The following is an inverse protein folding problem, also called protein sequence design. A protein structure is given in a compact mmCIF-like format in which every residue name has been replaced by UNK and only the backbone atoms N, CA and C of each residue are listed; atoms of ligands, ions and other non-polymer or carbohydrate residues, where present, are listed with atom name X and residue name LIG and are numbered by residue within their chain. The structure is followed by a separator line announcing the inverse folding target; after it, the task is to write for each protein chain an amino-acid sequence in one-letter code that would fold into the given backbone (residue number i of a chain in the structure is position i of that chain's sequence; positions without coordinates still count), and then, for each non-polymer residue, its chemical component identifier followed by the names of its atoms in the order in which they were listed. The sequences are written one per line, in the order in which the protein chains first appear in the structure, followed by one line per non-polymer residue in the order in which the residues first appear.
data_IF_222097788162
#
_entry.id   IF_222097788162
#
_cell.length_a   1.000
_cell.length_b   1.000
_cell.length_c   1.000
_cell.angle_alpha   90.00
_cell.angle_beta   90.00
_cell.angle_gamma   90.00
#
_symmetry.space_group_name_H-M   'P 1'
#
loop_
_entity.id
_entity.type
_entity.pdbx_description
1 polymer ?
#
# COMPACT_ATOMS: atom_id res chain seq x y z
N UNK A 1 11.08 -17.06 -14.96
CA UNK A 1 11.84 -16.14 -14.71
C UNK A 1 12.75 -14.65 -14.91
N UNK A 2 12.44 -14.17 -16.02
CA UNK A 2 12.30 -12.52 -16.37
C UNK A 2 11.70 -11.40 -15.13
N UNK A 3 10.86 -12.19 -14.52
CA UNK A 3 10.46 -11.22 -13.69
C UNK A 3 10.94 -10.51 -12.79
N UNK A 4 11.98 -11.46 -12.33
CA UNK A 4 13.02 -11.08 -10.90
C UNK A 4 14.09 -9.66 -11.02
N UNK A 5 14.09 -9.43 -12.30
CA UNK A 5 15.26 -7.99 -12.79
C UNK A 5 14.57 -7.01 -12.82
N UNK A 6 13.44 -6.95 -12.70
CA UNK A 6 12.48 -5.84 -12.67
C UNK A 6 11.76 -5.56 -11.32
N UNK A 7 11.23 -6.75 -10.16
CA UNK A 7 11.69 -6.43 -9.31
C UNK A 7 10.13 -5.71 -8.71
N UNK A 8 9.04 -6.45 -9.43
CA UNK A 8 7.43 -5.55 -9.35
C UNK A 8 7.17 -5.75 -7.99
N UNK A 9 6.58 -5.24 -7.04
CA UNK A 9 6.38 -4.86 -6.17
C UNK A 9 4.66 -4.42 -5.99
N UNK A 10 3.93 -5.12 -5.31
CA UNK A 10 2.86 -5.22 -4.77
C UNK A 10 2.37 -4.26 -3.60
N UNK A 11 1.95 -3.16 -3.68
CA UNK A 11 1.68 -2.27 -2.28
C UNK A 11 0.00 -1.87 -2.66
N UNK A 12 -0.32 -1.11 -1.12
CA UNK A 12 -1.16 -0.24 -1.03
C UNK A 12 -0.80 1.05 -0.94
N UNK A 13 -0.91 1.73 -1.66
CA UNK A 13 -0.93 3.60 -1.79
C UNK A 13 -2.28 4.39 -0.72
N UNK A 14 -1.64 5.12 0.09
CA UNK A 14 -2.57 5.52 0.87
C UNK A 14 -2.73 7.60 0.67
N UNK A 15 -3.33 7.97 0.65
CA UNK A 15 -3.27 9.75 0.45
C UNK A 15 -2.96 9.78 2.31
N UNK A 16 -2.25 10.48 1.91
CA UNK A 16 -1.34 10.99 3.33
C UNK A 16 -1.67 12.34 3.94
N UNK A 17 -2.35 13.28 2.77
CA UNK A 17 -2.91 14.50 2.97
C UNK A 17 -4.24 15.06 2.88
N UNK A 18 -5.00 14.16 2.85
CA UNK A 18 -6.82 14.10 2.65
C UNK A 18 -7.01 12.91 3.38
N UNK A 19 -8.39 13.04 3.47
CA UNK A 19 -9.24 11.92 4.21
C UNK A 19 -8.63 10.94 5.79
N UNK A 20 -9.29 9.77 5.72
CA UNK A 20 -9.23 8.79 7.16
C UNK A 20 -7.33 8.57 7.64
N UNK A 21 -6.71 8.25 5.77
CA UNK A 21 -5.84 7.39 6.10
C UNK A 21 -4.54 8.85 6.20
N UNK A 22 -4.66 9.96 6.87
CA UNK A 22 -3.63 11.24 7.27
C UNK A 22 -3.39 10.03 8.44
N UNK A 23 -3.77 9.72 9.33
CA UNK A 23 -3.31 9.25 10.28
C UNK A 23 -2.85 7.93 10.09
N UNK A 24 -1.47 7.61 10.80
CA UNK A 24 -0.69 6.71 10.72
C UNK A 24 -1.41 5.17 11.59
N UNK A 25 -2.25 6.06 12.14
CA UNK A 25 -2.56 4.62 13.20
C UNK A 25 -3.64 3.65 12.30
N UNK A 26 -4.44 4.46 11.44
CA UNK A 26 -5.30 3.47 10.38
C UNK A 26 -4.38 2.88 9.81
N UNK A 27 -3.15 2.98 8.91
CA UNK A 27 -2.28 3.07 7.96
C UNK A 27 -1.70 1.63 8.59
N UNK A 28 -1.47 1.85 9.59
CA UNK A 28 -0.82 0.09 10.61
C UNK A 28 -1.59 -0.97 10.85
N UNK A 29 -3.06 -0.46 11.41
CA UNK A 29 -3.67 -1.50 11.76
C UNK A 29 -4.07 -2.52 10.52
N UNK A 30 -4.06 -1.33 8.95
CA UNK A 30 -4.39 -2.26 7.75
C UNK A 30 -2.94 -2.73 7.40
N UNK A 31 -1.95 -2.31 7.89
CA UNK A 31 -0.83 -3.50 7.78
C UNK A 31 -0.61 -4.57 8.16
N UNK A 32 -1.24 -4.54 9.80
CA UNK A 32 -1.02 -5.53 10.52
C UNK A 32 -2.26 -6.73 10.28
N UNK A 33 -2.93 -6.42 10.02
CA UNK A 33 -4.68 -7.27 9.06
C UNK A 33 -4.43 -7.87 7.85
N UNK A 34 -3.63 -7.25 7.30
CA UNK A 34 -3.76 -8.01 5.78
C UNK A 34 -2.54 -9.12 5.77
N UNK A 35 -3.24 -10.64 5.51
CA UNK A 35 -3.09 -11.81 5.35
C UNK A 35 -2.05 -11.91 3.84
N UNK A 36 -0.74 -11.76 4.01
CA UNK A 36 0.08 -11.36 2.84
C UNK A 36 0.35 -12.90 2.24
N UNK A 37 0.52 -13.69 3.09
CA UNK A 37 0.56 -15.54 2.68
C UNK A 37 -0.69 -15.85 1.86
N UNK A 38 -1.96 -15.23 2.08
CA UNK A 38 -2.70 -15.44 1.52
C UNK A 38 -3.17 -15.35 0.35
N UNK A 39 -2.99 -14.22 0.24
CA UNK A 39 -2.74 -12.83 -1.05
C UNK A 39 -1.98 -13.64 -2.20
N UNK A 40 -0.75 -14.18 -1.61
CA UNK A 40 0.36 -14.79 -2.55
C UNK A 40 0.00 -15.97 -3.06
N UNK A 41 -0.17 -17.06 -2.17
CA UNK A 41 -0.55 -18.27 -2.64
C UNK A 41 -1.88 -18.50 -3.29
N UNK A 42 -3.18 -17.55 -3.00
CA UNK A 42 -4.10 -17.84 -3.49
C UNK A 42 -4.55 -16.92 -4.23
N UNK A 43 -3.94 -15.54 -4.87
CA UNK A 43 -4.53 -14.64 -5.73
C UNK A 43 -3.39 -14.58 -6.38
N UNK A 44 -2.38 -14.34 -6.02
CA UNK A 44 -0.92 -14.34 -6.94
C UNK A 44 -0.46 -15.97 -7.87
N UNK A 45 -1.22 -16.68 -7.28
CA UNK A 45 -0.77 -18.00 -7.33
C UNK A 45 0.70 -18.64 -7.24
N UNK A 46 1.27 -18.07 -5.49
CA UNK A 46 2.31 -18.66 -5.53
C UNK A 46 3.55 -17.50 -5.56
N UNK A 47 3.40 -16.69 -6.75
CA UNK A 47 3.93 -15.69 -7.22
C UNK A 47 4.80 -14.54 -6.34
N UNK A 48 5.79 -14.46 -5.74
CA UNK A 48 5.97 -13.85 -4.65
C UNK A 48 6.95 -13.73 -3.52
N UNK A 49 6.83 -12.63 -2.60
CA UNK A 49 7.16 -13.22 -1.43
C UNK A 49 6.99 -11.86 -0.51
N UNK A 50 6.28 -11.75 0.71
CA UNK A 50 6.21 -10.64 1.41
C UNK A 50 6.97 -9.64 1.57
N UNK A 51 6.63 -8.22 1.52
CA UNK A 51 7.51 -7.48 1.36
C UNK A 51 7.54 -7.03 3.11
N UNK A 52 8.63 -6.63 3.38
CA UNK A 52 9.10 -6.59 4.73
C UNK A 52 9.98 -4.95 4.62
N UNK A 53 9.92 -4.47 3.61
CA UNK A 53 10.55 -2.75 3.54
C UNK A 53 10.03 -2.25 1.89
N UNK A 54 10.36 -0.83 1.95
CA UNK A 54 10.60 -0.38 0.95
C UNK A 54 11.48 -1.10 -0.42
N UNK A 55 12.29 -1.80 0.16
CA UNK A 55 13.18 -2.26 -0.87
C UNK A 55 12.86 -4.11 -1.02
N UNK A 56 13.53 -4.15 -2.61
CA UNK A 56 12.91 -5.87 -2.72
C UNK A 56 14.12 -6.77 -2.00
N UNK A 57 13.56 -8.16 -1.18
CA UNK A 57 14.28 -8.68 -0.54
C UNK A 57 15.23 -9.16 -1.83
N UNK A 58 15.27 -8.81 -3.36
CA UNK A 58 16.84 -9.54 -3.96
C UNK A 58 17.53 -8.10 -3.98
N UNK A 59 17.40 -7.29 -2.97
CA UNK A 59 18.50 -6.71 -2.91
C UNK A 59 19.47 -7.10 -1.47
N UNK A 60 19.92 -7.66 -1.19
CA UNK A 60 20.62 -8.40 -0.33
C UNK A 60 21.44 -7.35 0.60
N UNK A 61 22.46 -6.85 -0.24
CA UNK A 61 23.33 -5.87 0.26
C UNK A 61 22.89 -4.51 1.26
N UNK A 62 21.93 -3.91 0.48
CA UNK A 62 21.01 -2.99 0.91
C UNK A 62 19.74 -3.21 2.04
N UNK A 63 19.20 -4.36 2.37
CA UNK A 63 18.15 -4.81 2.92
C UNK A 63 18.16 -4.70 4.11
N UNK A 64 17.81 -3.84 5.14
CA UNK A 64 17.86 -4.27 6.69
C UNK A 64 16.65 -5.01 7.14
N UNK A 65 16.12 -5.99 6.90
CA UNK A 65 15.24 -6.78 6.84
C UNK A 65 14.95 -6.81 8.23
N UNK A 66 15.77 -7.10 9.40
CA UNK A 66 16.16 -7.84 10.49
C UNK A 66 15.58 -6.30 11.23
N UNK A 67 15.98 -5.44 11.00
CA UNK A 67 15.58 -3.67 11.57
C UNK A 67 14.12 -3.39 11.22
N UNK A 68 13.52 -4.10 10.59
CA UNK A 68 12.54 -3.28 9.84
C UNK A 68 11.82 -3.77 10.76
N UNK A 69 10.21 -2.85 10.73
CA UNK A 69 9.62 -3.20 11.55
C UNK A 69 8.28 -4.30 11.10
N UNK A 70 8.25 -5.68 12.13
CA UNK A 70 7.74 -6.93 11.19
C UNK A 70 6.73 -6.63 10.75
N UNK A 71 5.62 -6.58 10.22
CA UNK A 71 4.70 -6.96 9.71
C UNK A 71 3.91 -8.49 9.46
N UNK A 72 2.88 -9.40 10.49
CA UNK A 72 2.71 -10.33 10.44
C UNK A 72 2.54 -11.53 9.02
N UNK A 73 3.05 -12.14 8.00
CA UNK A 73 2.89 -12.52 7.21
C UNK A 73 1.54 -12.81 7.19
N UNK A 74 0.40 -13.49 8.16
CA UNK A 74 -0.55 -14.36 7.94
C UNK A 74 -1.65 -13.51 8.44
N UNK A 75 -1.20 -12.08 8.58
CA UNK A 75 -2.40 -11.09 9.37
C UNK A 75 -2.62 -11.64 10.57
N UNK A 76 -3.09 -10.18 11.69
CA UNK A 76 -3.28 -10.05 13.01
C UNK A 76 -4.48 -9.26 13.23
N UNK A 77 -5.87 -9.64 13.04
CA UNK A 77 -6.78 -8.88 13.49
C UNK A 77 -7.11 -8.25 14.78
N UNK A 78 -6.58 -9.18 15.53
CA UNK A 78 -6.69 -8.70 16.76
C UNK A 78 -5.81 -7.59 17.60
N UNK A 79 -4.07 -7.45 17.08
CA UNK A 79 -3.28 -6.60 17.02
C UNK A 79 -4.10 -5.61 16.18
N UNK A 80 -4.82 -5.52 15.06
CA UNK A 80 -5.24 -4.23 14.18
C UNK A 80 -6.49 -3.96 14.57
N UNK A 81 -7.15 -4.68 15.76
CA UNK A 81 -8.24 -3.72 16.11
C UNK A 81 -8.02 -3.04 17.82
N UNK A 82 -6.62 -3.85 18.00
CA UNK A 82 -6.68 -3.27 19.36
C UNK A 82 -5.56 -1.93 18.81
N UNK A 83 -4.97 -1.41 17.85
CA UNK A 83 -4.33 -0.24 17.33
C UNK A 83 -5.79 0.52 17.15
N UNK A 84 -6.38 0.16 16.27
CA UNK A 84 -7.42 0.87 15.90
C UNK A 84 -8.40 1.71 17.30
N UNK A 85 -8.76 0.93 18.09
CA UNK A 85 -9.43 1.06 19.43
C UNK A 85 -8.54 1.89 20.81
N UNK A 86 -7.39 1.66 20.71
CA UNK A 86 -6.10 2.78 21.54
C UNK A 86 -5.86 4.07 20.41
N UNK A 87 -6.52 4.10 19.40
CA UNK A 87 -6.70 4.97 18.52
C UNK A 87 -7.71 6.16 18.56
N UNK A 88 -8.80 5.36 19.16
CA UNK A 88 -10.14 5.84 19.45
C UNK A 88 -11.01 5.68 18.49
N UNK A 89 -11.00 4.86 17.67
CA UNK A 89 -11.67 4.37 15.98
C UNK A 89 -12.81 3.33 16.48
N UNK A 90 -14.00 4.03 17.67
CA UNK A 90 -15.08 3.22 17.79
C UNK A 90 -15.54 2.62 16.91
N UNK A 91 -16.35 1.31 16.87
CA UNK A 91 -17.50 0.93 16.17
C UNK A 91 -18.75 1.39 16.53
N UNK A 92 -19.41 1.61 15.11
CA UNK A 92 -20.88 1.82 15.26
C UNK A 92 -21.70 0.72 15.66
N UNK A 93 -22.90 1.30 15.58
CA UNK A 93 -24.05 0.01 15.71
C UNK A 93 -23.71 -1.39 14.96
N UNK A 94 -23.41 -0.58 13.66
CA UNK A 94 -23.32 -1.72 12.36
C UNK A 94 -21.81 -2.45 12.44
N UNK A 95 -21.24 -1.90 13.44
CA UNK A 95 -20.06 -2.30 13.80
C UNK A 95 -18.98 -1.83 12.49
N UNK A 96 -18.91 -0.88 12.19
CA UNK A 96 -18.40 -0.02 11.71
C UNK A 96 -17.63 1.01 12.20
N UNK A 97 -16.02 1.10 11.96
CA UNK A 97 -15.37 2.57 12.19
C UNK A 97 -15.28 3.32 11.45
N UNK A 98 -15.22 3.07 10.28
CA UNK A 98 -15.06 3.91 8.97
C UNK A 98 -15.17 3.56 7.81
N UNK A 99 -15.60 4.25 6.61
CA UNK A 99 -15.60 3.76 5.66
C UNK A 99 -14.21 4.72 4.33
N UNK A 100 -13.88 4.12 3.39
CA UNK A 100 -13.27 4.33 2.67
C UNK A 100 -13.72 3.88 1.28
N UNK A 101 -12.62 4.39 0.50
CA UNK A 101 -13.15 4.06 -1.79
C UNK A 101 -11.18 3.25 -1.37
N UNK A 102 -11.61 2.53 -1.77
CA UNK A 102 -10.18 1.46 -2.54
C UNK A 102 -10.28 1.43 -4.17
N UNK A 103 -9.56 3.06 -5.02
CA UNK A 103 -8.94 2.22 -5.88
C UNK A 103 -8.23 1.11 -6.21
N UNK A 104 -8.59 0.47 -7.80
CA UNK A 104 -7.80 -0.53 -8.37
C UNK A 104 -7.11 -0.31 -9.24
N UNK A 105 -5.64 -0.79 -9.69
CA UNK A 105 -5.53 -0.55 -10.46
C UNK A 105 -5.93 -1.61 -11.55
N UNK A 106 -6.48 -0.58 -12.79
CA UNK A 106 -7.05 -1.81 -14.13
C UNK A 106 -6.03 -2.61 -15.23
N UNK A 107 -5.40 -3.83 -14.08
CA UNK A 107 -4.51 -4.38 -14.90
C UNK A 107 -4.65 -5.76 -14.83
N UNK A 108 -6.17 -6.27 -14.85
CA UNK A 108 -6.58 -7.84 -14.93
C UNK A 108 -7.44 -7.87 -13.21
N UNK A 109 -7.61 -9.08 -13.68
CA UNK A 109 -8.77 -9.97 -12.66
C UNK A 109 -7.93 -10.07 -11.32
N UNK A 110 -6.70 -10.36 -10.69
CA UNK A 110 -5.61 -10.59 -9.97
C UNK A 110 -5.94 -9.54 -9.22
N UNK A 111 -6.17 -7.99 -9.70
CA UNK A 111 -6.00 -7.08 -8.81
C UNK A 111 -7.24 -7.10 -8.34
N UNK A 112 -8.57 -7.03 -9.01
CA UNK A 112 -9.62 -7.37 -8.59
C UNK A 112 -10.01 -8.36 -7.40
N UNK A 113 -9.61 -9.37 -7.63
CA UNK A 113 -9.68 -10.58 -6.68
C UNK A 113 -8.86 -9.91 -5.19
N UNK A 114 -8.04 -9.23 -5.67
CA UNK A 114 -6.71 -8.52 -4.39
C UNK A 114 -7.68 -7.39 -3.84
N UNK A 115 -8.31 -6.77 -4.34
CA UNK A 115 -9.66 -5.46 -3.93
C UNK A 115 -10.73 -6.36 -2.79
N UNK A 116 -11.28 -7.78 -3.66
CA UNK A 116 -12.47 -8.74 -2.88
C UNK A 116 -11.87 -8.51 -1.60
N UNK A 117 -10.83 -9.38 -1.61
CA UNK A 117 -9.84 -10.14 -0.35
C UNK A 117 -10.11 -8.90 0.36
N UNK A 118 -8.94 -7.60 0.53
CA UNK A 118 -9.11 -6.41 1.09
C UNK A 118 -10.63 -6.07 1.48
N UNK A 119 -11.52 -6.14 0.69
CA UNK A 119 -13.28 -5.56 1.58
C UNK A 119 -13.00 -6.46 2.53
N UNK A 120 -13.24 -7.37 2.19
CA UNK A 120 -13.22 -8.83 3.28
C UNK A 120 -12.45 -8.41 4.47
N UNK A 121 -10.93 -8.51 4.37
CA UNK A 121 -10.33 -8.69 4.83
C UNK A 121 -10.29 -7.44 6.22
N UNK A 122 -10.29 -6.05 5.57
CA UNK A 122 -10.78 -4.91 6.55
C UNK A 122 -12.00 -4.76 6.86
N UNK A 123 -13.06 -5.28 6.31
CA UNK A 123 -14.08 -5.49 6.92
C UNK A 123 -14.34 -5.89 8.38
N UNK A 124 -13.86 -7.01 8.50
CA UNK A 124 -13.25 -7.90 9.50
C UNK A 124 -12.81 -6.90 10.94
N UNK A 125 -11.83 -5.87 10.42
CA UNK A 125 -11.70 -4.70 11.35
C UNK A 125 -12.68 -3.58 11.50
N UNK A 126 -13.39 -3.47 10.85
CA UNK A 126 -14.68 -2.42 10.87
C UNK A 126 -14.04 -1.31 10.03
N UNK A 127 -13.47 -1.66 8.67
CA UNK A 127 -13.05 -0.69 7.90
C UNK A 127 -13.88 -1.21 6.71
N UNK A 128 -15.06 -0.10 6.79
CA UNK A 128 -15.82 -0.89 5.02
C UNK A 128 -15.28 0.28 4.14
N UNK A 129 -14.94 -1.12 2.86
CA UNK A 129 -14.00 -0.45 1.46
C UNK A 129 -15.63 -0.29 0.50
N UNK A 130 -15.36 0.83 -0.11
CA UNK A 130 -16.29 0.30 -1.43
C UNK A 130 -14.81 0.48 -2.63
N UNK A 131 -15.25 -0.93 -3.38
CA UNK A 131 -14.07 -0.83 -5.15
C UNK A 131 -14.73 -0.04 -5.43
N UNK A 132 -13.51 0.72 -6.35
CA UNK A 132 -13.97 1.39 -8.08
C UNK A 132 -12.90 0.86 -8.58
N UNK A 133 -13.79 0.95 -9.66
CA UNK A 133 -13.19 -0.08 -10.98
C UNK A 133 -13.42 0.81 -12.08
N UNK A 134 -12.35 1.52 -12.71
CA UNK A 134 -12.00 2.40 -13.87
C UNK A 134 -11.15 2.28 -14.82
N UNK A 135 -11.39 2.96 -16.12
CA UNK A 135 -10.55 2.35 -17.14
C UNK A 135 -8.93 2.87 -16.98
N UNK A 136 -8.29 2.65 -17.59
CA UNK A 136 -6.42 3.08 -17.06
C UNK A 136 -6.54 4.44 -17.44
N UNK A 137 -7.22 5.06 -18.21
CA UNK A 137 -6.73 6.70 -18.17
C UNK A 137 -7.55 7.48 -17.47
N UNK A 138 -8.95 7.22 -16.98
CA UNK A 138 -9.49 7.58 -15.67
C UNK A 138 -8.79 7.01 -14.65
N UNK A 139 -8.43 6.39 -14.31
CA UNK A 139 -7.76 5.86 -12.74
C UNK A 139 -5.96 6.10 -12.83
N UNK A 140 -5.50 6.84 -14.04
CA UNK A 140 -3.98 7.33 -14.09
C UNK A 140 -4.51 9.10 -13.77
N UNK A 141 -5.69 9.39 -14.36
CA UNK A 141 -5.78 10.81 -14.43
C UNK A 141 -6.44 11.43 -12.87
N UNK A 142 -7.40 10.00 -11.99
CA UNK A 142 -8.02 10.05 -10.64
C UNK A 142 -6.70 10.28 -9.47
N UNK A 143 -5.46 9.01 -9.53
CA UNK A 143 -4.68 8.87 -8.78
C UNK A 143 -3.27 10.10 -9.08
N UNK A 144 -3.38 10.38 -10.10
CA UNK A 144 -1.68 11.09 -9.99
C UNK A 144 -2.03 12.48 -10.58
N UNK A 145 -3.02 12.97 -11.68
CA UNK A 145 -3.32 14.12 -11.66
C UNK A 145 -4.33 15.22 -10.95
N UNK A 146 -5.09 14.29 -9.87
CA UNK A 146 -5.97 14.75 -9.42
C UNK A 146 -6.07 14.45 -7.85
N UNK A 147 -5.06 13.61 -7.86
CA UNK A 147 -4.83 12.62 -6.21
C UNK A 147 -6.34 12.67 -5.66
N UNK A 148 -7.32 12.29 -6.27
CA UNK A 148 -9.05 11.92 -5.67
C UNK A 148 -8.82 10.61 -5.51
N UNK A 149 -8.19 9.75 -4.44
CA UNK A 149 -8.10 8.83 -4.07
C UNK A 149 -7.59 8.93 -3.03
N UNK A 150 -8.63 7.43 -1.87
CA UNK A 150 -8.19 7.50 -0.18
C UNK A 150 -7.10 6.37 -0.12
N UNK A 151 -7.50 5.32 -0.62
CA UNK A 151 -6.48 3.86 -0.81
C UNK A 151 -6.23 3.62 -2.53
N UNK A 152 -5.58 3.22 -2.64
CA UNK A 152 -5.12 2.83 -4.24
C UNK A 152 -4.14 1.73 -4.07
N UNK A 153 -4.55 0.25 -4.50
CA UNK A 153 -3.83 -0.81 -4.45
C UNK A 153 -3.17 -0.45 -6.22
N UNK A 154 -1.78 -0.67 -6.50
CA UNK A 154 -0.67 -0.63 -7.14
C UNK A 154 0.04 -1.52 -7.29
N UNK A 155 1.12 -1.51 -8.09
CA UNK A 155 3.00 -2.22 -8.13
C UNK A 155 3.51 -1.22 -8.72
N UNK A 156 4.84 -1.19 -8.35
CA UNK A 156 5.71 -0.69 -8.64
C UNK A 156 7.10 -1.09 -9.18
N UNK A 157 7.77 -1.21 -10.53
CA UNK A 157 8.85 -1.73 -10.27
C UNK A 157 10.23 -0.74 -9.18
N UNK A 158 10.44 -1.94 -9.31
CA UNK A 158 12.09 -1.72 -8.39
C UNK A 158 13.24 -1.22 -9.31
N UNK A 159 14.08 -0.64 -9.79
CA UNK A 159 15.11 -0.73 -10.92
C UNK A 159 16.24 -1.24 -10.41
N UNK A 160 17.20 -1.73 -11.51
CA UNK A 160 18.54 -2.41 -10.84
C UNK A 160 18.96 -1.08 -9.77
N UNK A 161 18.91 -0.23 -9.61
CA UNK A 161 19.59 0.71 -8.54
C UNK A 161 18.27 0.97 -7.58
N UNK A 162 18.45 0.30 -6.39
CA UNK A 162 17.65 0.74 -5.64
C UNK A 162 17.29 2.06 -4.86
N UNK A 163 17.88 2.74 -4.92
CA UNK A 163 17.61 4.35 -4.83
C UNK A 163 16.57 5.24 -5.59
N UNK A 164 17.34 5.05 -7.14
CA UNK A 164 15.82 5.27 -8.12
C UNK A 164 14.72 4.89 -7.84
N UNK A 165 14.60 3.26 -7.61
CA UNK A 165 12.80 2.95 -6.84
C UNK A 165 12.44 3.60 -5.91
N UNK A 166 13.21 3.77 -5.21
CA UNK A 166 12.72 4.29 -3.35
C UNK A 166 12.40 5.80 -3.91
N UNK A 167 13.66 6.47 -3.93
CA UNK A 167 13.48 7.63 -4.35
C UNK A 167 12.22 8.65 -5.21
N UNK A 168 11.70 7.82 -6.32
CA UNK A 168 11.10 7.97 -6.79
C UNK A 168 9.48 7.92 -6.32
N UNK A 169 9.16 7.02 -5.56
CA UNK A 169 7.86 6.84 -4.82
C UNK A 169 8.17 7.61 -3.30
N UNK A 170 8.81 7.83 -2.45
CA UNK A 170 9.24 8.49 -1.19
C UNK A 170 9.63 9.63 -1.31
N UNK A 171 10.18 10.45 -2.35
CA UNK A 171 11.09 11.55 -2.08
C UNK A 171 9.66 13.00 -2.82
N UNK A 172 10.15 13.69 -1.81
CA UNK A 172 9.19 14.65 -1.44
C UNK A 172 8.71 15.73 -3.08
N UNK A 173 10.23 15.83 -3.44
CA UNK A 173 10.42 16.47 -4.81
C UNK A 173 9.68 15.48 -6.01
N UNK A 174 9.38 14.39 -5.61
CA UNK A 174 8.58 12.79 -6.75
C UNK A 174 7.16 13.58 -6.20
N UNK A 175 6.51 14.24 -5.83
CA UNK A 175 5.12 14.35 -5.54
C UNK A 175 5.26 16.01 -6.61
N UNK A 176 4.91 15.22 -7.86
CA UNK A 176 4.59 15.65 -9.26
C UNK A 176 3.24 15.14 -9.89
N UNK A 177 1.96 16.40 -9.97
CA UNK A 177 1.19 16.54 -10.56
C UNK A 177 1.68 16.42 -11.94
N UNK A 178 0.48 14.99 -12.16
CA UNK A 178 0.46 14.64 -13.74
C UNK A 178 1.12 13.57 -14.16
N UNK A 179 2.72 13.55 -13.58
CA UNK A 179 3.65 12.43 -13.59
C UNK A 179 3.02 10.98 -12.75
N UNK A 180 3.23 10.02 -14.10
CA UNK A 180 2.96 8.68 -13.76
C UNK A 180 3.56 7.93 -12.68
N UNK A 181 3.32 6.97 -11.50
CA UNK A 181 4.04 5.89 -11.11
C UNK A 181 5.01 7.05 -10.49
N UNK A 182 4.82 7.74 -9.18
CA UNK A 182 5.38 8.53 -8.91
C UNK A 182 5.42 8.60 -7.31
N UNK A 183 5.57 9.66 -6.28
CA UNK A 183 4.72 9.88 -5.27
C UNK A 183 3.49 10.30 -4.92
N UNK A 184 2.52 9.50 -5.36
CA UNK A 184 1.21 9.77 -5.68
C UNK A 184 0.63 10.33 -4.10
N UNK A 185 0.85 8.95 -3.02
CA UNK A 185 0.26 9.45 -1.32
C UNK A 185 0.75 10.89 -1.25
N UNK A 186 1.98 11.64 -1.44
CA UNK A 186 1.69 13.07 -1.28
C UNK A 186 3.13 12.52 -0.13
N UNK A 187 3.69 11.27 0.53
CA UNK A 187 4.20 11.46 1.92
C UNK A 187 5.47 12.33 1.52
N UNK A 188 5.91 13.29 2.58
CA UNK A 188 6.79 14.23 2.50
C UNK A 188 7.63 14.09 4.21
N UNK A 189 9.01 13.79 3.97
CA UNK A 189 9.76 14.11 5.43
C UNK A 189 10.78 14.35 4.60
N UNK A 190 11.15 15.61 5.42
CA UNK A 190 12.54 15.97 5.39
C UNK A 190 13.82 15.25 5.33
N UNK A 191 13.73 14.56 6.76
CA UNK A 191 14.80 13.15 6.90
C UNK A 191 14.78 12.30 6.19
N UNK A 192 13.88 12.03 5.96
CA UNK A 192 13.96 11.39 4.54
C UNK A 192 14.63 11.56 3.89
N UNK A 193 14.27 12.48 2.96
CA UNK A 193 14.54 13.14 1.65
C UNK A 193 16.02 13.75 1.62
N UNK A 194 16.67 14.13 2.67
CA UNK A 194 18.31 14.37 2.78
C UNK A 194 19.32 12.67 2.63
N UNK A 195 18.68 12.00 3.22
CA UNK A 195 18.87 10.02 3.04
C UNK A 195 18.81 10.05 1.57
N UNK A 196 17.91 9.93 1.16
CA UNK A 196 18.11 9.78 -0.37
C UNK A 196 18.49 10.75 -1.40
N UNK A 197 19.12 11.82 -1.18
CA UNK A 197 20.04 12.86 -1.92
C UNK A 197 21.41 12.39 -1.82
N UNK A 198 21.52 11.50 -0.16
CA UNK A 198 23.42 11.49 0.43
C UNK A 198 23.68 10.37 -0.86
#
# INVERSE_FOLDING_TARGET
EGYSMINPMALIEFNTKEGPFVDPAIRRAISVAIDRRFMIDTIFFGYGKPATSALSSNFKATNLHAEMPNYPEKGDKAAANAILDKAGYKRDGNGVRLKAVLDLIPYGEDWRRAGEYLKQALGDIGIQLELRYEDVPTWLKRVYHRYDFQMNVNYFYQLPDPVLGVHRHYGTDQIRKGTHFVNSSRYSNPKLDALLDA
#
